data_IF_580253475638
#
_entry.id   IF_580253475638
#
_cell.length_a   1.000
_cell.length_b   1.000
_cell.length_c   1.000
_cell.angle_alpha   90.00
_cell.angle_beta   90.00
_cell.angle_gamma   90.00
#
_symmetry.space_group_name_H-M   'P 1'
#
loop_
_entity.id
_entity.type
_entity.pdbx_description
1 polymer ?
#
# COMPACT_ATOMS: atom_id res chain seq x y z
N UNK A 1 7.66 1.35 -3.12
CA UNK A 1 7.03 2.21 -2.19
C UNK A 1 5.66 1.26 -1.79
N UNK A 2 4.33 0.79 -2.25
CA UNK A 2 3.87 -0.57 -1.90
C UNK A 2 4.52 -1.16 -0.95
N UNK A 3 5.36 -2.18 -0.66
CA UNK A 3 5.83 -2.77 -0.35
C UNK A 3 6.50 -2.37 1.49
N UNK A 4 6.55 -1.12 1.59
CA UNK A 4 7.09 -0.74 2.88
C UNK A 4 5.66 -0.39 3.28
N UNK A 5 4.25 -0.30 2.41
CA UNK A 5 3.07 -0.48 3.65
C UNK A 5 2.65 -1.36 4.10
N UNK A 6 2.93 -2.28 3.24
CA UNK A 6 2.56 -3.46 3.40
C UNK A 6 3.37 -4.48 4.64
N UNK A 7 4.48 -4.05 4.55
CA UNK A 7 5.27 -4.36 5.74
C UNK A 7 5.35 -3.42 7.18
N UNK A 8 5.12 -2.02 7.20
CA UNK A 8 4.44 -1.47 8.31
C UNK A 8 3.74 -1.06 8.92
N UNK A 9 2.27 -1.59 8.10
CA UNK A 9 1.21 -1.37 9.04
C UNK A 9 0.58 -2.53 8.92
N UNK A 10 1.21 -4.06 9.18
CA UNK A 10 0.96 -5.19 9.73
C UNK A 10 1.56 -5.30 11.21
N UNK A 11 0.90 -4.48 11.92
CA UNK A 11 1.07 -4.06 13.68
C UNK A 11 -0.34 -3.82 14.04
N UNK A 12 -0.74 -4.24 15.23
CA UNK A 12 -2.23 -4.17 16.15
C UNK A 12 -1.72 -3.86 17.38
N UNK A 13 -1.51 -2.94 17.90
CA UNK A 13 -1.92 -3.25 19.53
C UNK A 13 -2.97 -3.59 20.48
N UNK A 14 -3.78 -3.28 19.57
CA UNK A 14 -5.41 -3.79 19.83
C UNK A 14 -5.65 -5.31 20.07
N UNK A 15 -4.94 -5.93 19.27
CA UNK A 15 -4.16 -7.21 19.35
C UNK A 15 -3.71 -7.80 20.22
N UNK A 16 -2.56 -7.23 20.62
CA UNK A 16 -1.28 -7.27 21.32
C UNK A 16 -2.06 -7.47 23.27
N UNK A 17 -3.27 -6.33 23.53
CA UNK A 17 -3.81 -6.27 24.40
C UNK A 17 -4.61 -7.41 24.80
N UNK A 18 -5.11 -7.63 23.64
CA UNK A 18 -5.73 -9.28 23.66
C UNK A 18 -4.92 -10.28 24.02
N UNK A 19 -3.55 -10.47 24.15
CA UNK A 19 -2.53 -11.56 24.61
C UNK A 19 -2.30 -12.11 23.16
N UNK A 20 -2.85 -11.82 22.28
CA UNK A 20 -2.59 -12.34 20.75
C UNK A 20 -1.56 -10.97 19.75
N UNK A 21 -0.02 -12.17 19.25
CA UNK A 21 0.47 -11.22 18.67
C UNK A 21 0.19 -10.44 17.38
N UNK A 22 0.25 -9.29 17.67
CA UNK A 22 -0.65 -8.03 16.88
C UNK A 22 0.67 -7.76 15.10
N UNK A 23 1.53 -8.45 15.00
CA UNK A 23 2.47 -7.75 13.99
C UNK A 23 3.44 -6.91 14.48
N UNK A 24 4.71 -6.90 13.76
CA UNK A 24 5.76 -6.07 14.19
C UNK A 24 6.20 -5.14 13.58
N UNK A 25 5.34 -4.67 12.37
CA UNK A 25 5.33 -3.35 11.80
C UNK A 25 6.43 -3.39 11.32
N UNK A 26 7.54 -2.54 10.96
CA UNK A 26 8.35 -1.62 10.27
C UNK A 26 9.94 -2.82 10.34
N UNK A 27 9.46 -4.59 10.32
CA UNK A 27 10.53 -5.32 10.65
C UNK A 27 10.61 -6.24 10.15
N UNK A 28 10.42 -6.36 8.26
CA UNK A 28 10.35 -7.26 7.41
C UNK A 28 9.94 -8.33 7.27
N UNK A 29 9.09 -8.69 7.99
CA UNK A 29 8.18 -9.82 8.50
C UNK A 29 7.97 -10.46 6.49
N UNK A 30 7.24 -9.36 6.62
CA UNK A 30 7.10 -9.70 5.04
C UNK A 30 7.67 -10.20 3.61
N UNK A 31 9.07 -10.10 4.32
CA UNK A 31 10.27 -10.56 3.05
C UNK A 31 10.63 -11.73 4.01
N UNK A 32 10.43 -12.08 5.11
CA UNK A 32 11.55 -12.95 5.83
C UNK A 32 10.64 -13.95 6.34
N UNK A 33 9.43 -13.81 5.71
CA UNK A 33 8.24 -15.37 6.14
C UNK A 33 7.17 -14.42 4.54
N UNK A 34 7.97 -14.33 3.48
CA UNK A 34 6.96 -13.85 2.68
C UNK A 34 6.73 -15.10 1.81
N UNK A 35 6.80 -16.60 2.00
CA UNK A 35 6.06 -17.51 1.72
C UNK A 35 4.40 -17.83 2.63
N UNK A 36 4.14 -17.09 3.60
CA UNK A 36 3.02 -17.20 4.54
C UNK A 36 2.40 -15.40 4.40
N UNK A 37 2.95 -14.23 4.15
CA UNK A 37 2.60 -12.95 4.21
C UNK A 37 2.06 -12.57 3.16
N UNK A 38 2.76 -13.20 1.78
CA UNK A 38 2.82 -12.20 0.25
C UNK A 38 1.69 -13.56 -0.44
N UNK A 39 0.94 -14.65 0.64
CA UNK A 39 0.14 -15.37 0.16
C UNK A 39 -1.50 -15.09 0.86
N UNK A 40 -1.19 -13.89 1.86
CA UNK A 40 -2.42 -12.88 1.98
C UNK A 40 -3.29 -12.49 1.46
N UNK A 41 -4.37 -11.99 0.67
CA UNK A 41 -5.09 -11.46 0.02
C UNK A 41 -4.79 -9.95 -0.37
N UNK A 42 -4.31 -9.33 0.82
CA UNK A 42 -4.20 -7.62 1.05
C UNK A 42 -2.69 -7.72 0.02
N UNK A 43 -2.48 -8.66 0.11
CA UNK A 43 -0.47 -8.87 -0.27
C UNK A 43 0.10 -9.08 -1.63
N UNK A 44 -1.55 -9.51 -2.63
CA UNK A 44 -1.18 -10.20 -3.87
C UNK A 44 -0.30 -9.24 -4.86
N UNK A 45 0.90 -10.19 -5.30
CA UNK A 45 1.60 -10.02 -6.15
C UNK A 45 2.96 -9.44 -5.70
N UNK A 46 3.17 -8.94 -4.18
CA UNK A 46 4.66 -8.84 -3.53
C UNK A 46 5.32 -9.69 -3.65
N UNK A 47 5.20 -10.74 -3.51
CA UNK A 47 6.08 -11.60 -3.78
C UNK A 47 6.96 -11.39 -4.63
N UNK A 48 6.47 -11.15 -6.05
CA UNK A 48 7.65 -10.67 -7.22
C UNK A 48 8.60 -9.80 -6.39
N UNK A 49 8.14 -8.64 -5.42
CA UNK A 49 9.30 -7.66 -5.59
C UNK A 49 9.79 -7.62 -4.46
N UNK A 50 9.61 -9.10 -3.84
CA UNK A 50 10.29 -9.29 -2.38
C UNK A 50 11.60 -10.72 -2.75
N UNK A 51 10.81 -11.39 -3.88
CA UNK A 51 12.01 -11.84 -4.76
C UNK A 51 13.22 -11.36 -5.40
N UNK A 52 12.64 -10.19 -5.62
CA UNK A 52 13.87 -9.06 -6.28
C UNK A 52 14.95 -8.57 -5.86
N UNK A 53 13.99 -7.57 -4.59
CA UNK A 53 15.18 -7.34 -3.43
C UNK A 53 15.60 -7.94 -2.25
N UNK A 54 15.23 -9.82 -1.90
CA UNK A 54 15.86 -10.17 -1.27
C UNK A 54 17.57 -10.38 -2.07
N UNK A 55 17.97 -11.09 -2.79
CA UNK A 55 19.25 -10.72 -3.31
C UNK A 55 19.98 -9.65 -2.78
N UNK A 56 19.71 -8.41 -2.80
CA UNK A 56 20.63 -7.20 -2.12
C UNK A 56 20.19 -7.27 -0.73
N UNK A 57 19.58 -7.84 -0.28
CA UNK A 57 19.62 -7.84 1.64
C UNK A 57 20.44 -8.88 1.90
N UNK A 58 20.69 -9.95 1.00
CA UNK A 58 21.37 -10.99 1.20
C UNK A 58 23.41 -10.60 1.22
N UNK A 59 22.97 -10.05 -0.51
CA UNK A 59 24.50 -9.41 -0.70
C UNK A 59 25.15 -8.28 0.42
N UNK A 60 24.24 -7.53 0.82
CA UNK A 60 24.97 -6.18 1.55
C UNK A 60 24.94 -6.73 2.73
N UNK A 61 24.04 -7.55 3.74
CA UNK A 61 24.51 -7.81 5.14
C UNK A 61 23.40 -6.82 5.76
N UNK A 62 22.28 -6.30 5.64
CA UNK A 62 21.42 -5.19 5.53
C UNK A 62 19.83 -6.06 6.50
N UNK A 63 19.67 -5.57 7.30
CA UNK A 63 18.05 -6.17 7.60
C UNK A 63 17.24 -5.38 6.82
N UNK A 64 16.32 -6.99 6.27
CA UNK A 64 14.80 -6.88 5.61
C UNK A 64 14.37 -5.66 5.83
N UNK A 65 13.25 -5.07 7.04
CA UNK A 65 13.16 -3.82 7.55
C UNK A 65 13.89 -2.76 7.12
N UNK A 66 15.14 -2.76 7.06
CA UNK A 66 16.02 -1.65 6.94
C UNK A 66 15.85 -1.14 5.13
N UNK A 67 16.05 -2.29 4.72
CA UNK A 67 16.37 -2.32 3.12
C UNK A 67 14.85 -2.07 2.51
N UNK A 68 13.65 -2.51 3.12
CA UNK A 68 12.49 -2.24 2.44
C UNK A 68 12.36 -0.89 2.95
N UNK A 69 12.60 -0.20 3.38
CA UNK A 69 12.59 1.34 3.80
C UNK A 69 13.29 2.16 3.16
N UNK A 70 15.13 1.57 3.02
CA UNK A 70 15.51 2.33 2.32
C UNK A 70 14.99 2.41 0.69
N UNK A 71 15.06 0.90 -0.23
CA UNK A 71 14.26 0.76 -1.08
C UNK A 71 13.29 1.83 -1.18
N UNK A 72 11.95 1.94 -0.56
CA UNK A 72 10.87 2.71 -0.60
C UNK A 72 10.80 4.57 -1.13
N UNK A 73 12.11 4.57 -0.20
CA UNK A 73 12.72 6.22 0.10
C UNK A 73 13.67 6.46 -1.31
N UNK A 74 14.25 5.81 -1.71
CA UNK A 74 15.25 5.95 -3.00
C UNK A 74 14.54 5.64 -4.51
N UNK A 75 13.05 4.90 -4.33
CA UNK A 75 11.90 4.49 -5.26
C UNK A 75 11.52 5.94 -5.49
N UNK A 76 10.97 6.49 -4.05
CA UNK A 76 10.32 8.07 -4.46
C UNK A 76 11.37 8.98 -5.16
N UNK A 77 12.56 9.12 -4.44
CA UNK A 77 13.51 9.62 -4.69
C UNK A 77 13.66 9.81 -6.38
N UNK A 78 13.11 8.74 -6.98
CA UNK A 78 13.41 8.64 -8.70
C UNK A 78 11.91 9.22 -9.55
N UNK A 79 10.95 9.83 -8.64
CA UNK A 79 9.66 10.24 -8.97
C UNK A 79 9.95 12.03 -8.83
N UNK A 80 10.24 12.53 -9.88
CA UNK A 80 10.08 13.71 -9.82
C UNK A 80 8.59 14.80 -9.23
N UNK A 81 8.81 15.61 -8.24
CA UNK A 81 7.65 15.98 -7.33
C UNK A 81 7.64 15.68 -6.14
N UNK A 82 8.24 14.14 -5.64
CA UNK A 82 8.77 13.27 -4.89
C UNK A 82 9.23 14.49 -3.68
N UNK A 83 8.74 14.43 -2.63
CA UNK A 83 9.46 15.36 -1.86
C UNK A 83 10.74 14.36 -1.18
N UNK A 84 11.83 15.45 -0.15
CA UNK A 84 13.20 14.67 0.20
C UNK A 84 13.07 13.63 1.52
N UNK A 85 12.84 12.56 0.45
CA UNK A 85 12.94 11.45 1.81
C UNK A 85 13.66 11.24 2.68
N UNK A 86 13.03 10.44 4.20
CA UNK A 86 13.85 10.45 5.22
C UNK A 86 14.68 8.90 5.06
N UNK A 87 15.37 8.98 5.66
CA UNK A 87 15.74 7.24 5.78
C UNK A 87 16.38 6.96 7.40
N UNK A 88 15.63 5.79 7.84
CA UNK A 88 16.71 5.71 9.01
C UNK A 88 17.16 3.65 9.52
N UNK A 89 17.99 3.94 10.05
CA UNK A 89 17.99 2.28 10.26
C UNK A 89 17.69 2.12 11.65
N UNK A 90 17.75 0.76 11.81
CA UNK A 90 17.56 0.50 13.31
C UNK A 90 16.53 -0.76 14.00
N UNK A 91 15.84 -1.48 12.40
CA UNK A 91 14.82 -2.62 12.44
C UNK A 91 15.19 -3.40 12.54
N UNK A 92 15.08 -4.33 14.24
CA UNK A 92 15.60 -5.95 13.86
C UNK A 92 15.12 -6.85 12.92
N UNK A 93 15.81 -7.60 12.29
CA UNK A 93 14.96 -8.83 11.63
C UNK A 93 13.38 -9.90 12.61
N UNK A 94 12.39 -9.73 11.60
CA UNK A 94 11.27 -10.12 12.09
C UNK A 94 11.61 -12.02 12.87
N UNK A 95 10.76 -12.01 14.01
CA UNK A 95 10.78 -13.27 14.58
C UNK A 95 9.66 -13.67 14.36
N UNK A 96 8.47 -13.59 13.91
CA UNK A 96 7.30 -14.21 13.67
C UNK A 96 6.27 -13.45 12.10
N UNK A 97 5.97 -14.11 11.72
CA UNK A 97 4.57 -13.22 10.54
C UNK A 97 3.79 -12.56 11.04
N UNK A 98 3.62 -11.46 10.49
CA UNK A 98 2.30 -10.79 11.03
C UNK A 98 0.59 -11.31 10.35
N UNK A 99 0.02 -11.10 10.92
CA UNK A 99 -1.40 -11.83 11.18
C UNK A 99 -1.99 -11.46 9.94
N UNK A 100 -3.00 -12.25 9.27
CA UNK A 100 -3.78 -11.59 8.26
C UNK A 100 -4.49 -10.82 8.45
N UNK A 101 -5.40 -10.01 7.97
CA UNK A 101 -6.40 -9.02 8.30
C UNK A 101 -5.92 -7.74 8.70
N UNK A 102 -4.89 -7.40 8.47
CA UNK A 102 -3.80 -6.23 9.46
C UNK A 102 -4.00 -5.06 7.89
N UNK A 103 -3.63 -5.76 6.26
CA UNK A 103 -3.45 -4.87 5.82
C UNK A 103 -4.82 -4.63 5.04
N UNK A 104 -5.14 -3.15 4.38
CA UNK A 104 -6.67 -2.88 4.03
C UNK A 104 -6.98 -3.04 2.46
N UNK A 105 -8.18 -3.83 2.52
CA UNK A 105 -8.26 -3.79 0.85
C UNK A 105 -9.08 -3.09 0.28
N UNK A 106 -9.04 -3.04 -1.05
CA UNK A 106 -10.14 -2.03 -2.17
C UNK A 106 -11.31 -1.43 -1.64
N UNK A 107 -12.21 -2.81 -1.37
CA UNK A 107 -13.35 -2.95 -0.93
C UNK A 107 -13.52 -2.87 0.90
N UNK A 108 -12.71 -2.59 1.58
CA UNK A 108 -13.32 -2.59 3.02
C UNK A 108 -13.94 -1.19 2.40
N UNK A 109 -14.50 -0.54 4.01
CA UNK A 109 -15.19 0.62 4.54
C UNK A 109 -14.57 1.66 4.96
N UNK A 110 -14.95 3.12 4.21
CA UNK A 110 -14.21 4.16 5.14
C UNK A 110 -13.80 3.97 6.73
N UNK A 111 -14.89 3.42 7.15
CA UNK A 111 -15.01 2.91 8.62
C UNK A 111 -13.48 2.00 9.24
N UNK A 112 -13.63 1.20 8.14
CA UNK A 112 -12.74 0.06 8.65
C UNK A 112 -11.40 0.28 8.42
N UNK A 113 -10.92 1.45 7.70
CA UNK A 113 -9.56 2.02 7.14
C UNK A 113 -9.37 2.72 7.91
N UNK A 114 -9.90 4.09 8.46
CA UNK A 114 -9.92 4.60 9.69
C UNK A 114 -9.39 3.96 10.61
N UNK A 115 -10.21 2.94 11.01
CA UNK A 115 -10.05 2.42 12.47
C UNK A 115 -8.56 1.40 12.43
N UNK A 116 -8.29 1.22 11.33
CA UNK A 116 -7.26 -0.13 10.97
C UNK A 116 -5.43 0.94 10.93
N UNK A 117 -5.90 2.13 10.61
CA UNK A 117 -4.47 2.87 10.32
C UNK A 117 -4.48 3.29 11.97
N UNK A 118 -5.75 3.77 12.73
CA UNK A 118 -5.88 4.07 14.01
C UNK A 118 -5.01 2.94 14.94
N UNK A 119 -5.38 2.04 14.91
CA UNK A 119 -5.17 0.70 15.34
C UNK A 119 -3.56 1.01 15.30
N UNK A 120 -3.06 0.75 13.95
CA UNK A 120 -1.77 0.64 13.93
C UNK A 120 -0.28 1.37 14.23
N UNK A 121 -0.90 2.73 14.28
CA UNK A 121 -0.10 3.77 14.58
C UNK A 121 -0.39 4.98 14.94
N UNK A 122 -1.68 5.16 15.41
CA UNK A 122 -2.36 6.47 16.01
C UNK A 122 -2.74 7.23 14.82
N UNK A 123 -2.47 7.02 13.87
CA UNK A 123 -3.09 7.93 12.30
C UNK A 123 -4.34 7.63 12.60
N UNK A 124 -4.63 9.50 12.38
CA UNK A 124 -6.25 9.82 12.01
C UNK A 124 -6.88 9.98 10.21
N UNK A 125 -7.99 10.34 9.76
CA UNK A 125 -8.87 10.28 9.17
C UNK A 125 -7.40 11.33 7.72
N UNK A 126 -7.16 12.20 8.84
CA UNK A 126 -6.04 13.33 8.01
C UNK A 126 -4.78 12.52 7.09
N UNK A 127 -3.96 11.87 8.28
CA UNK A 127 -3.26 11.29 7.65
C UNK A 127 -3.33 9.44 6.83
N UNK A 128 -4.71 9.37 6.37
CA UNK A 128 -5.22 8.54 5.83
C UNK A 128 -4.73 9.10 4.33
N UNK A 129 -5.27 10.43 4.49
CA UNK A 129 -5.11 10.86 3.01
C UNK A 129 -4.10 11.18 2.17
N UNK A 130 -2.86 11.58 3.58
CA UNK A 130 -1.72 11.80 2.82
C UNK A 130 -0.98 10.21 2.98
N UNK A 131 -0.97 9.55 3.50
CA UNK A 131 -0.46 8.31 2.77
C UNK A 131 -0.82 7.43 1.55
N UNK A 132 -1.85 7.74 1.26
CA UNK A 132 -2.81 7.30 -0.24
C UNK A 132 -2.36 8.29 -1.14
N UNK A 133 -1.23 9.37 -0.83
CA UNK A 133 -0.85 10.55 -2.06
C UNK A 133 0.08 9.43 -2.63
N UNK A 134 0.70 7.59 -1.88
CA UNK A 134 1.31 7.39 -2.93
C UNK A 134 0.64 6.50 -4.10
N UNK A 135 -0.22 6.84 -4.62
CA UNK A 135 -1.17 6.29 -5.47
C UNK A 135 -0.80 7.18 -6.69
N UNK A 136 -0.40 8.61 -6.36
CA UNK A 136 -0.04 9.13 -7.42
C UNK A 136 1.30 8.80 -8.68
N UNK A 137 1.90 8.16 -7.32
CA UNK A 137 3.13 7.07 -8.86
C UNK A 137 2.68 5.19 -8.42
N UNK A 138 1.82 4.93 -8.82
CA UNK A 138 1.28 3.80 -8.42
C UNK A 138 0.14 3.39 -9.95
N UNK A 139 0.30 1.66 -10.32
CA UNK A 139 -0.71 1.33 -10.61
C UNK A 139 -0.90 0.05 -10.14
N UNK A 140 -2.12 -0.70 -10.67
CA UNK A 140 -2.75 -1.77 -10.20
C UNK A 140 -2.54 -2.86 -11.48
N UNK A 141 -1.79 -4.52 -10.67
CA UNK A 141 -1.48 -5.42 -11.47
C UNK A 141 -2.50 -6.43 -11.75
N UNK A 142 -3.63 -6.40 -10.22
CA UNK A 142 -4.36 -7.92 -9.64
C UNK A 142 -5.61 -7.97 -9.39
N UNK A 143 -6.20 -6.08 -9.51
CA UNK A 143 -7.83 -6.12 -9.42
C UNK A 143 -8.69 -6.76 -10.50
N UNK A 144 -8.01 -6.19 -12.07
CA UNK A 144 -9.10 -6.70 -13.42
C UNK A 144 -7.72 -8.27 -13.45
N UNK A 145 -7.95 -9.28 -13.68
CA UNK A 145 -7.67 -10.15 -14.57
C UNK A 145 -7.16 -10.08 -15.74
N UNK A 146 -7.63 -9.23 -16.66
CA UNK A 146 -7.41 -9.39 -18.06
C UNK A 146 -6.32 -8.26 -18.16
N UNK A 147 -5.93 -7.50 -17.47
CA UNK A 147 -5.17 -6.46 -18.15
C UNK A 147 -4.12 -6.21 -16.73
N UNK A 148 -2.99 -5.90 -16.66
CA UNK A 148 -1.85 -5.25 -15.83
C UNK A 148 -1.37 -4.27 -16.09
N UNK A 149 -1.18 -3.28 -14.91
CA UNK A 149 -0.21 -2.12 -14.99
C UNK A 149 -1.05 -1.02 -15.32
N UNK A 150 -2.46 -0.84 -14.86
CA UNK A 150 -3.36 0.19 -14.89
C UNK A 150 -3.13 0.65 -13.70
N UNK A 151 -2.92 2.15 -14.30
CA UNK A 151 -2.56 3.47 -13.40
C UNK A 151 -3.65 4.38 -12.26
N UNK A 152 -3.29 4.66 -11.03
CA UNK A 152 -4.34 5.19 -10.39
C UNK A 152 -4.61 6.40 -11.08
N UNK A 153 -3.55 7.44 -11.83
CA UNK A 153 -4.11 8.82 -11.96
C UNK A 153 -3.20 8.45 -13.27
N UNK A 154 -3.21 9.61 -14.10
CA UNK A 154 -2.66 9.81 -15.61
C UNK A 154 -1.30 10.34 -15.83
N UNK A 155 -0.36 10.08 -14.64
CA UNK A 155 0.49 10.69 -14.62
C UNK A 155 1.72 10.17 -13.63
N UNK A 156 1.61 8.54 -13.55
CA UNK A 156 2.01 7.44 -12.75
C UNK A 156 3.32 7.73 -12.19
N UNK A 157 4.40 8.11 -13.56
CA UNK A 157 5.95 8.68 -13.08
C UNK A 157 6.31 9.50 -12.24
N UNK A 158 5.01 10.79 -11.85
CA UNK A 158 5.43 12.14 -11.35
C UNK A 158 4.76 11.85 -9.78
N UNK A 159 5.16 12.48 -8.93
CA UNK A 159 4.45 12.53 -7.75
C UNK A 159 4.24 13.90 -7.38
N UNK A 160 2.69 13.83 -7.90
CA UNK A 160 1.52 14.95 -8.13
C UNK A 160 0.43 15.13 -7.20
N UNK A 161 -0.86 15.56 -7.36
CA UNK A 161 -1.67 15.71 -7.24
C UNK A 161 -3.10 15.41 -8.39
N UNK A 162 -2.29 14.52 -9.37
CA UNK A 162 -3.45 14.34 -10.44
C UNK A 162 -4.35 12.99 -10.04
N UNK A 163 -3.47 12.04 -9.29
CA UNK A 163 -4.45 11.51 -8.43
C UNK A 163 -5.80 11.65 -7.37
N UNK A 164 -5.52 12.84 -6.64
CA UNK A 164 -6.93 13.77 -6.01
C UNK A 164 -7.63 14.09 -6.73
N UNK A 165 -7.55 14.88 -7.65
CA UNK A 165 -8.27 15.40 -8.93
C UNK A 165 -8.44 14.78 -9.46
N UNK A 166 -8.68 13.24 -10.03
CA UNK A 166 -8.84 12.48 -11.21
C UNK A 166 -10.11 11.69 -10.37
N UNK A 167 -9.48 11.10 -9.25
CA UNK A 167 -10.65 10.09 -8.52
C UNK A 167 -11.50 10.97 -7.97
N UNK A 168 -11.98 12.11 -8.08
CA UNK A 168 -13.06 13.21 -8.11
C UNK A 168 -13.66 13.21 -8.96
N UNK A 169 -13.14 13.33 -9.89
CA UNK A 169 -14.07 12.99 -11.57
C UNK A 169 -15.34 12.37 -11.23
N UNK A 170 -16.15 12.54 -11.74
CA UNK A 170 -17.38 11.06 -12.05
C UNK A 170 -16.81 10.09 -13.17
N UNK A 171 -16.83 8.39 -12.37
CA UNK A 171 -16.75 7.39 -13.50
C UNK A 171 -17.71 7.23 -14.69
N UNK A 172 -17.18 6.53 -15.10
CA UNK A 172 -17.57 7.12 -16.65
C UNK A 172 -17.61 5.21 -17.39
N UNK A 173 -16.48 4.29 -16.98
CA UNK A 173 -16.33 2.86 -17.63
C UNK A 173 -15.11 2.40 -16.33
N UNK A 174 -15.33 1.33 -17.15
CA UNK A 174 -13.61 0.28 -16.41
C UNK A 174 -13.24 0.52 -17.71
N UNK A 175 -11.58 0.94 -17.37
CA UNK A 175 -10.48 0.72 -18.08
C UNK A 175 -10.19 -0.88 -18.51
N UNK A 176 -10.37 -2.00 -18.34
CA UNK A 176 -10.77 -3.27 -19.10
C UNK A 176 -11.88 -4.14 -18.64
N UNK A 177 -12.12 -5.00 -17.68
CA UNK A 177 -13.38 -5.72 -17.98
C UNK A 177 -14.04 -5.22 -16.41
N UNK A 178 -15.05 -5.50 -16.08
CA UNK A 178 -16.18 -5.02 -15.25
C UNK A 178 -16.55 -6.48 -14.29
N UNK A 179 -16.70 -5.60 -13.15
CA UNK A 179 -17.29 -7.07 -11.72
C UNK A 179 -16.02 -7.42 -11.26
N UNK A 180 -14.84 -6.52 -10.81
CA UNK A 180 -13.88 -6.83 -10.42
C UNK A 180 -14.33 -6.63 -8.53
N UNK A 181 -14.10 -7.07 -7.75
CA UNK A 181 -13.84 -7.29 -6.07
C UNK A 181 -13.57 -6.00 -6.15
N UNK A 182 -13.74 -4.35 -5.27
CA UNK A 182 -12.94 -3.34 -5.17
C UNK A 182 -13.08 -2.44 -6.12
N UNK A 183 -13.31 -2.75 -7.50
CA UNK A 183 -12.93 -1.87 -8.56
C UNK A 183 -14.19 -0.77 -8.64
N UNK A 184 -13.97 0.16 -9.36
CA UNK A 184 -15.35 1.06 -9.90
C UNK A 184 -14.70 1.69 -10.80
N UNK A 185 -15.79 2.33 -11.68
CA UNK A 185 -15.58 2.96 -12.70
C UNK A 185 -14.48 4.25 -12.79
N UNK A 186 -14.29 4.39 -13.74
CA UNK A 186 -13.04 5.45 -13.45
C UNK A 186 -12.96 6.56 -14.52
N UNK A 187 -12.53 7.81 -14.36
CA UNK A 187 -13.31 8.70 -15.53
C UNK A 187 -12.12 8.64 -16.42
N UNK A 188 -11.41 7.87 -16.69
CA UNK A 188 -10.03 8.09 -17.74
C UNK A 188 -10.15 6.77 -18.53
N UNK A 189 -9.69 6.52 -20.20
CA UNK A 189 -9.42 5.01 -20.73
C UNK A 189 -8.10 4.63 -20.11
N UNK A 190 -8.08 3.19 -19.56
CA UNK A 190 -6.60 2.65 -19.18
C UNK A 190 -6.47 3.25 -17.56
N UNK A 191 -7.20 4.18 -17.27
CA UNK A 191 -7.15 4.48 -15.70
C UNK A 191 -8.04 3.39 -14.92
N UNK A 192 -7.88 2.94 -13.85
CA UNK A 192 -8.38 2.41 -12.70
C UNK A 192 -8.59 3.13 -11.78
N UNK A 193 -9.51 3.00 -11.03
CA UNK A 193 -9.94 3.22 -9.53
C UNK A 193 -10.73 2.51 -8.80
N UNK A 194 -10.05 2.01 -7.16
CA UNK A 194 -11.03 1.46 -6.63
C UNK A 194 -11.87 1.72 -5.71
N UNK A 195 -12.56 1.39 -4.85
CA UNK A 195 -13.58 1.16 -4.51
C UNK A 195 -13.39 2.52 -2.75
N UNK A 196 -12.40 1.88 -2.24
CA UNK A 196 -11.70 2.27 -1.13
C UNK A 196 -11.00 4.06 -1.82
N UNK A 197 -10.95 4.21 -2.34
CA UNK A 197 -10.19 5.95 -2.72
C UNK A 197 -11.58 6.30 -3.63
N UNK A 198 -12.13 5.64 -4.07
CA UNK A 198 -13.42 6.68 -4.55
C UNK A 198 -14.40 6.97 -3.44
N UNK A 199 -14.34 6.09 -2.15
CA UNK A 199 -15.36 6.70 -1.21
C UNK A 199 -14.81 7.36 -0.17
N UNK A 200 -13.01 7.10 0.20
CA UNK A 200 -12.53 8.18 0.47
C UNK A 200 -12.57 9.38 0.33
N UNK A 201 -12.69 9.83 -0.86
CA UNK A 201 -12.21 11.02 -1.96
C UNK A 201 -14.29 11.57 -1.23
N UNK A 202 -14.88 11.17 -0.91
CA UNK A 202 -16.18 11.19 -1.07
C UNK A 202 -17.33 11.42 0.64
N UNK A 203 -16.43 10.61 1.36
CA UNK A 203 -16.60 11.01 2.83
C UNK A 203 -16.56 11.84 3.49
N UNK A 204 -17.50 12.66 4.22
CA UNK A 204 -17.56 13.77 5.00
C UNK A 204 -16.34 14.36 5.73
N UNK A 205 -15.70 13.36 6.10
CA UNK A 205 -14.62 13.33 6.98
C UNK A 205 -13.18 12.99 6.44
N UNK A 206 -12.92 13.26 4.97
CA UNK A 206 -11.49 13.17 4.36
C UNK A 206 -11.83 13.49 2.86
N UNK A 207 -13.40 14.30 2.34
CA UNK A 207 -13.30 15.28 1.14
C UNK A 207 -12.95 16.07 0.84
#
# INVERSE_FOLDING_TARGET
IRLVFHDSIAISPAMEAQGKFGGGGADGSIMIFDDIETAFHPNIGLDEIVKLQKPFVQKHGVTPGDFIAFAGAVALSNCPGAPQMNFFTGRAPATQPAPDGLVPEPFHTVDQIINRVNDAGEFDELELVWMLSAHSVAAVNDVDPTVQGLPFDSTPGIFDSQFFVETQLRGTAFPGSGGNQGEVESPLPGEIRIQSDHTIARDSRTA
#
